data_IF_886916896415
#
_entry.id   IF_886916896415
#
_cell.length_a   1.000
_cell.length_b   1.000
_cell.length_c   1.000
_cell.angle_alpha   90.00
_cell.angle_beta   90.00
_cell.angle_gamma   90.00
#
_symmetry.space_group_name_H-M   'P 1'
#
loop_
_entity.id
_entity.type
_entity.pdbx_description
1 polymer ?
#
# COMPACT_ATOMS: atom_id res chain seq x y z
N UNK A 1 9.50 24.18 -4.85
CA UNK A 1 10.76 24.78 -4.37
C UNK A 1 11.85 25.46 -4.51
N UNK A 2 12.19 24.65 -5.71
CA UNK A 2 13.40 25.19 -6.77
C UNK A 2 13.39 25.88 -7.74
N UNK A 3 12.00 26.26 -8.38
CA UNK A 3 11.76 27.05 -9.29
C UNK A 3 11.52 28.17 -8.17
N UNK A 4 10.80 28.35 -6.82
CA UNK A 4 10.73 29.25 -6.05
C UNK A 4 12.24 30.06 -6.09
N UNK A 5 13.04 29.48 -5.84
CA UNK A 5 14.11 29.78 -5.24
C UNK A 5 15.39 30.43 -6.19
N UNK A 6 15.26 30.01 -7.83
CA UNK A 6 15.63 30.42 -8.84
C UNK A 6 14.75 31.57 -9.02
N UNK A 7 13.43 32.54 -8.59
CA UNK A 7 13.29 33.27 -8.86
C UNK A 7 13.44 33.87 -7.91
N UNK A 8 14.02 33.92 -6.40
CA UNK A 8 14.08 34.80 -5.52
C UNK A 8 14.49 36.08 -5.56
N UNK A 9 15.42 36.85 -6.73
CA UNK A 9 15.88 37.69 -6.98
C UNK A 9 14.56 38.53 -7.47
N UNK A 10 13.99 38.19 -8.51
CA UNK A 10 12.93 38.34 -9.50
C UNK A 10 11.12 38.77 -8.00
N UNK A 11 11.44 38.22 -7.25
CA UNK A 11 10.50 37.87 -6.20
C UNK A 11 10.76 39.11 -5.48
N UNK A 12 11.64 39.34 -4.63
CA UNK A 12 12.46 40.60 -4.00
C UNK A 12 11.91 41.55 -4.63
N UNK A 13 12.64 41.50 -6.02
CA UNK A 13 12.56 43.03 -6.64
C UNK A 13 11.19 43.58 -6.79
N UNK A 14 10.40 42.33 -7.18
CA UNK A 14 8.86 42.98 -6.99
C UNK A 14 8.04 43.48 -6.27
N UNK A 15 8.86 42.62 -5.35
CA UNK A 15 7.67 42.67 -3.87
C UNK A 15 8.32 44.45 -2.81
N UNK A 16 9.74 44.74 -3.67
CA UNK A 16 10.22 46.15 -2.97
C UNK A 16 9.46 46.97 -4.06
N UNK A 17 9.26 46.36 -5.40
CA UNK A 17 8.48 47.77 -6.29
C UNK A 17 7.35 48.12 -6.16
N UNK A 18 6.63 46.81 -5.62
CA UNK A 18 5.01 46.91 -5.52
C UNK A 18 4.23 46.56 -4.37
N UNK A 19 5.36 46.50 -3.77
CA UNK A 19 4.85 46.41 -1.81
C UNK A 19 3.48 45.00 -1.72
N UNK A 20 3.03 44.42 -2.94
CA UNK A 20 1.91 43.53 -2.76
C UNK A 20 1.96 41.98 -2.07
N UNK A 21 3.58 41.54 -2.12
CA UNK A 21 3.74 40.28 -2.16
C UNK A 21 4.35 40.20 -1.10
N UNK A 22 4.14 39.50 0.17
CA UNK A 22 4.89 38.93 1.55
C UNK A 22 6.27 38.24 1.20
N UNK A 23 7.97 38.54 0.83
CA UNK A 23 8.43 37.88 0.63
C UNK A 23 9.16 36.93 2.03
N UNK A 24 9.27 35.84 1.71
CA UNK A 24 10.09 34.92 2.83
C UNK A 24 11.41 35.98 3.05
N UNK A 25 11.68 36.08 4.48
CA UNK A 25 12.46 36.29 5.29
C UNK A 25 14.16 35.68 4.90
N UNK A 26 15.44 35.84 5.36
CA UNK A 26 16.64 35.33 5.11
C UNK A 26 16.46 33.75 5.46
N UNK A 27 16.17 34.09 7.10
CA UNK A 27 15.79 32.14 7.73
C UNK A 27 14.88 31.35 6.89
N UNK A 28 14.13 32.16 6.26
CA UNK A 28 12.77 31.00 5.85
C UNK A 28 13.52 31.07 4.45
N UNK A 29 14.50 31.66 3.42
CA UNK A 29 15.02 31.26 2.39
C UNK A 29 16.00 29.92 2.69
N UNK A 30 16.86 30.30 3.88
CA UNK A 30 18.01 29.42 4.19
C UNK A 30 17.58 28.05 4.46
N UNK A 31 15.87 28.01 5.24
CA UNK A 31 15.11 26.79 5.43
C UNK A 31 14.49 26.05 4.34
N UNK A 32 14.27 26.89 3.39
CA UNK A 32 13.80 26.55 1.71
C UNK A 32 14.93 26.04 1.35
N UNK A 33 16.38 26.36 1.01
CA UNK A 33 17.10 25.88 0.86
C UNK A 33 17.88 24.20 1.02
N UNK A 34 17.79 24.50 2.71
CA UNK A 34 17.90 23.56 3.39
C UNK A 34 16.69 21.89 2.89
N UNK A 35 15.78 22.17 2.86
CA UNK A 35 14.28 21.40 2.33
C UNK A 35 14.74 21.19 0.85
N UNK A 36 15.28 22.19 0.39
CA UNK A 36 15.81 21.29 -1.01
C UNK A 36 16.45 20.38 -1.07
N UNK A 37 18.17 20.79 -0.66
CA UNK A 37 18.84 19.85 -0.17
C UNK A 37 18.71 18.49 0.50
N UNK A 38 17.78 18.75 1.39
CA UNK A 38 17.68 17.26 2.27
C UNK A 38 16.54 16.61 1.13
N UNK A 39 15.45 17.60 0.21
CA UNK A 39 14.95 16.64 -0.31
C UNK A 39 15.23 16.14 -1.65
N UNK A 40 16.65 16.69 -2.27
CA UNK A 40 17.61 16.20 -3.92
C UNK A 40 17.44 14.32 -4.10
N UNK A 41 17.81 14.03 -2.59
CA UNK A 41 17.71 12.43 -2.84
C UNK A 41 16.41 11.41 -2.93
N UNK A 42 15.44 12.40 -2.48
CA UNK A 42 14.10 11.74 -2.43
C UNK A 42 13.47 10.66 -3.99
N UNK A 43 13.74 11.45 -4.93
CA UNK A 43 13.80 10.83 -5.83
C UNK A 43 14.61 9.75 -6.40
N UNK A 44 15.60 9.77 -6.23
CA UNK A 44 16.84 7.97 -5.84
C UNK A 44 16.20 7.14 -4.63
N UNK A 45 15.07 7.11 -4.41
CA UNK A 45 14.42 6.46 -3.22
C UNK A 45 13.14 5.57 -3.64
N UNK A 46 13.38 3.98 -4.21
CA UNK A 46 12.60 3.90 -4.81
C UNK A 46 10.76 3.40 -4.09
N UNK A 47 10.77 3.24 -3.18
CA UNK A 47 9.50 3.11 -1.98
C UNK A 47 8.59 4.48 -1.68
N UNK A 48 9.55 5.68 -1.57
CA UNK A 48 9.12 6.72 -1.48
C UNK A 48 8.60 7.57 -2.30
N UNK A 49 9.25 7.16 -3.97
CA UNK A 49 8.81 7.58 -5.28
C UNK A 49 7.47 7.12 -5.50
N UNK A 50 7.26 5.48 -5.38
CA UNK A 50 6.16 4.85 -5.49
C UNK A 50 4.59 5.39 -4.94
N UNK A 51 5.46 5.32 -2.78
CA UNK A 51 4.63 6.24 -2.01
C UNK A 51 3.38 7.41 -3.05
N UNK A 52 4.48 7.88 -3.57
CA UNK A 52 4.14 9.67 -3.59
C UNK A 52 3.31 9.58 -5.28
N UNK A 53 3.52 8.32 -6.03
CA UNK A 53 3.45 8.31 -7.50
C UNK A 53 1.51 7.67 -6.77
N UNK A 54 1.84 6.47 -6.05
CA UNK A 54 0.16 6.36 -5.83
C UNK A 54 -0.51 6.63 -4.46
N UNK A 55 -0.07 7.83 -4.27
CA UNK A 55 -1.09 8.80 -2.93
C UNK A 55 -2.21 9.80 -4.54
N UNK A 56 -3.42 9.71 -4.41
CA UNK A 56 -3.85 10.49 -5.27
C UNK A 56 -4.30 11.99 -5.36
N UNK A 57 -3.12 12.70 -3.63
CA UNK A 57 -3.46 13.97 -3.52
C UNK A 57 -1.91 14.14 -5.01
N UNK A 58 -0.89 13.82 -5.02
CA UNK A 58 0.52 13.91 -5.20
C UNK A 58 0.54 13.67 -6.76
N UNK A 59 0.36 12.53 -7.14
CA UNK A 59 0.46 11.63 -8.34
C UNK A 59 1.73 11.92 -9.03
N UNK A 60 1.79 12.48 -10.43
CA UNK A 60 3.68 12.86 -10.71
C UNK A 60 3.81 14.58 -10.80
N UNK A 61 2.73 15.20 -9.59
CA UNK A 61 3.17 16.38 -9.73
C UNK A 61 4.40 16.47 -8.82
N UNK A 62 4.91 16.07 -8.26
CA UNK A 62 5.84 16.37 -6.87
C UNK A 62 7.19 16.07 -7.15
N UNK A 63 7.14 15.17 -8.91
CA UNK A 63 9.02 15.22 -9.14
C UNK A 63 9.33 16.02 -10.06
N UNK A 64 10.51 16.93 -9.51
CA UNK A 64 11.30 17.67 -10.37
C UNK A 64 12.23 16.93 -11.05
N UNK A 65 12.40 15.72 -11.20
CA UNK A 65 13.14 15.33 -12.37
C UNK A 65 12.54 14.66 -13.63
N UNK A 66 12.98 14.87 -14.84
CA UNK A 66 11.95 14.29 -15.97
C UNK A 66 11.74 12.91 -16.27
N UNK A 67 12.66 12.38 -15.82
CA UNK A 67 12.89 10.50 -15.70
C UNK A 67 12.08 9.82 -14.68
N UNK A 68 12.12 10.60 -13.33
CA UNK A 68 11.55 10.08 -12.49
C UNK A 68 10.08 9.41 -12.14
N UNK A 69 9.55 10.11 -13.35
CA UNK A 69 7.93 9.57 -13.81
C UNK A 69 8.01 7.97 -14.60
N UNK A 70 8.89 8.53 -15.45
CA UNK A 70 9.24 7.31 -16.47
C UNK A 70 9.91 5.76 -15.54
N UNK A 71 10.60 6.24 -14.62
CA UNK A 71 11.68 5.27 -13.77
C UNK A 71 10.40 4.73 -12.86
N UNK A 72 9.58 5.82 -12.32
CA UNK A 72 8.54 4.96 -11.34
C UNK A 72 7.67 4.03 -12.14
N UNK A 73 6.92 4.68 -13.45
CA UNK A 73 5.88 3.73 -14.21
C UNK A 73 6.51 2.32 -14.65
N UNK A 74 7.88 1.98 -14.69
CA UNK A 74 8.53 1.04 -15.15
C UNK A 74 8.84 0.03 -13.57
N UNK A 75 8.82 0.87 -12.68
CA UNK A 75 9.07 0.17 -11.24
C UNK A 75 7.67 -0.21 -10.61
N UNK A 76 6.23 0.22 -10.91
CA UNK A 76 5.03 0.03 -10.29
C UNK A 76 4.96 -1.26 -11.48
N UNK A 77 5.26 -1.65 -12.76
CA UNK A 77 5.20 -3.02 -13.41
C UNK A 77 6.31 -4.28 -12.54
N UNK A 78 7.34 -3.99 -12.24
CA UNK A 78 8.14 -4.80 -11.65
C UNK A 78 7.53 -5.45 -9.96
N UNK A 79 6.85 -4.10 -9.37
CA UNK A 79 6.17 -4.16 -8.05
C UNK A 79 4.74 -5.06 -8.30
N UNK A 80 4.48 -4.60 -9.22
CA UNK A 80 2.91 -5.21 -9.84
C UNK A 80 3.57 -7.01 -10.01
N UNK A 81 4.39 -7.15 -10.85
CA UNK A 81 4.61 -8.86 -11.32
C UNK A 81 5.13 -9.56 -9.65
N UNK A 82 6.07 -8.91 -9.05
CA UNK A 82 6.44 -9.14 -7.71
C UNK A 82 4.93 -9.57 -7.06
N UNK A 83 3.88 -8.66 -6.49
CA UNK A 83 2.68 -9.11 -5.59
C UNK A 83 1.74 -10.22 -6.52
N UNK A 84 1.85 -10.38 -7.37
CA UNK A 84 0.63 -11.18 -8.83
C UNK A 84 1.33 -12.53 -8.32
N UNK A 85 2.69 -12.93 -8.55
CA UNK A 85 3.56 -13.75 -7.84
C UNK A 85 3.31 -14.74 -6.41
N UNK A 86 3.17 -13.19 -5.78
CA UNK A 86 2.79 -13.52 -4.24
C UNK A 86 1.25 -14.14 -3.65
N UNK A 87 0.54 -13.37 -4.20
CA UNK A 87 -0.80 -13.82 -4.73
C UNK A 87 -1.32 -15.05 -5.25
N UNK A 88 -0.78 -15.76 -6.39
CA UNK A 88 -0.84 -17.10 -6.50
C UNK A 88 -0.35 -17.87 -5.37
N UNK A 89 0.67 -18.37 -5.01
CA UNK A 89 1.38 -18.75 -3.98
C UNK A 89 0.25 -18.65 -2.59
N UNK A 90 -0.04 -17.61 -2.23
CA UNK A 90 -0.61 -17.36 -1.10
C UNK A 90 -2.26 -18.78 -1.31
N UNK A 91 -2.62 -18.66 -3.04
CA UNK A 91 -3.93 -19.60 -2.85
C UNK A 91 -3.54 -21.04 -2.80
N UNK A 92 -2.04 -21.56 -2.66
CA UNK A 92 -1.77 -23.28 -2.61
C UNK A 92 -1.50 -23.48 -1.48
N UNK A 93 -1.33 -22.77 -0.36
CA UNK A 93 -0.80 -23.20 1.27
C UNK A 93 -2.06 -23.62 2.11
N UNK A 94 -3.45 -23.05 1.66
CA UNK A 94 -4.61 -23.20 2.50
C UNK A 94 -5.15 -24.64 1.80
N UNK A 95 -4.65 -25.71 1.64
CA UNK A 95 -4.86 -27.04 1.75
C UNK A 95 -4.15 -28.13 1.73
N UNK A 96 -4.15 -28.50 3.37
CA UNK A 96 -3.89 -29.85 4.21
C UNK A 96 -4.90 -30.53 4.01
N UNK A 97 -5.07 -31.32 3.21
CA UNK A 97 -5.56 -32.88 3.44
C UNK A 97 -5.73 -33.67 2.08
N UNK A 98 -4.97 -34.84 1.76
CA UNK A 98 -5.70 -35.79 0.93
C UNK A 98 -6.16 -37.31 0.93
N UNK A 99 -6.55 -37.91 0.34
CA UNK A 99 -6.92 -38.17 -1.03
C UNK A 99 -8.30 -38.26 -1.09
N UNK A 100 -9.20 -38.10 -2.18
CA UNK A 100 -10.50 -38.66 -2.72
C UNK A 100 -10.38 -37.87 -4.36
N UNK A 101 -10.00 -38.99 -5.30
CA UNK A 101 -10.18 -38.94 -6.14
C UNK A 101 -11.80 -38.60 -6.48
N UNK A 102 -12.48 -37.34 -7.33
CA UNK A 102 -13.30 -37.06 -7.89
C UNK A 102 -13.19 -36.45 -9.00
N UNK A 103 -13.12 -37.62 -10.16
CA UNK A 103 -13.40 -37.18 -11.85
C UNK A 103 -14.92 -36.51 -11.63
N UNK A 104 -14.65 -35.07 -11.79
CA UNK A 104 -15.74 -34.52 -12.14
C UNK A 104 -15.97 -34.12 -13.42
N UNK A 105 -16.78 -34.88 -14.25
CA UNK A 105 -16.91 -34.65 -16.03
C UNK A 105 -16.77 -33.50 -16.76
N UNK A 106 -16.03 -33.61 -17.20
CA UNK A 106 -15.44 -32.48 -18.92
C UNK A 106 -17.06 -32.32 -18.93
N UNK A 107 -17.41 -30.92 -18.43
CA UNK A 107 -18.58 -30.37 -19.26
C UNK A 107 -18.43 -29.36 -20.13
N UNK A 108 -18.26 -30.25 -21.13
CA UNK A 108 -17.85 -29.97 -22.53
C UNK A 108 -18.53 -28.50 -23.11
N UNK A 109 -18.33 -27.49 -23.38
CA UNK A 109 -19.29 -26.46 -23.79
C UNK A 109 -19.41 -26.63 -25.26
N UNK A 110 -20.92 -26.65 -26.37
CA UNK A 110 -20.98 -26.97 -27.17
C UNK A 110 -20.32 -26.37 -28.10
N UNK A 111 -19.22 -27.18 -28.78
CA UNK A 111 -18.08 -26.66 -29.53
C UNK A 111 -18.92 -25.92 -30.99
N UNK A 112 -18.49 -24.89 -31.58
CA UNK A 112 -19.18 -23.93 -32.97
C UNK A 112 -19.38 -25.46 -33.44
N UNK A 113 -20.64 -25.47 -34.37
CA UNK A 113 -21.03 -26.14 -35.22
C UNK A 113 -20.69 -25.80 -36.76
N UNK A 114 -20.17 -24.93 -36.65
CA UNK A 114 -20.06 -23.94 -38.09
C UNK A 114 -18.50 -23.49 -38.25
N UNK A 115 -18.18 -23.93 -39.70
CA UNK A 115 -16.95 -23.57 -40.08
C UNK A 115 -17.10 -21.73 -39.86
N UNK A 116 -17.84 -20.97 -40.70
CA UNK A 116 -17.87 -19.57 -40.67
C UNK A 116 -17.71 -19.11 -39.00
N UNK A 117 -18.16 -19.99 -37.81
CA UNK A 117 -17.93 -19.71 -36.85
C UNK A 117 -16.49 -19.79 -36.26
N UNK A 118 -16.22 -20.76 -36.52
CA UNK A 118 -14.24 -20.91 -36.97
C UNK A 118 -13.85 -20.18 -37.00
N UNK A 119 -14.46 -19.45 -38.28
CA UNK A 119 -13.52 -18.45 -39.18
C UNK A 119 -13.61 -16.95 -38.54
N UNK A 120 -15.03 -16.95 -37.97
CA UNK A 120 -15.03 -15.44 -37.36
C UNK A 120 -13.58 -15.55 -35.70
N UNK A 121 -14.24 -17.06 -34.92
CA UNK A 121 -13.20 -17.36 -33.67
C UNK A 121 -11.85 -16.87 -34.20
N UNK A 122 -11.30 -17.37 -35.40
CA UNK A 122 -9.79 -17.11 -35.50
C UNK A 122 -9.56 -15.50 -35.94
N UNK A 123 -10.44 -14.66 -37.25
CA UNK A 123 -10.21 -13.41 -37.35
C UNK A 123 -10.63 -12.16 -35.83
N UNK A 124 -11.43 -12.14 -35.48
CA UNK A 124 -11.65 -11.91 -34.08
C UNK A 124 -10.92 -12.62 -32.58
N UNK A 125 -10.38 -13.77 -32.95
CA UNK A 125 -9.80 -14.18 -31.83
C UNK A 125 -8.20 -13.65 -31.76
N UNK A 126 -7.69 -13.38 -30.25
CA UNK A 126 -6.56 -12.75 -30.02
C UNK A 126 -5.34 -13.20 -31.47
N UNK A 127 -5.32 -12.59 -32.50
CA UNK A 127 -4.47 -12.79 -33.23
C UNK A 127 -2.95 -12.91 -32.84
N UNK A 128 -2.63 -13.71 -32.52
CA UNK A 128 -1.11 -13.84 -31.83
C UNK A 128 -1.80 -14.43 -30.60
N UNK A 129 -0.69 -15.57 -29.66
CA UNK A 129 -0.91 -15.47 -28.72
C UNK A 129 0.47 -14.46 -27.82
N UNK A 130 -0.39 -13.65 -26.83
CA UNK A 130 0.10 -12.65 -26.35
C UNK A 130 0.72 -13.99 -25.32
N UNK A 131 1.93 -14.30 -24.99
CA UNK A 131 2.49 -14.52 -23.44
C UNK A 131 1.94 -13.69 -22.66
N UNK A 132 0.98 -14.48 -21.55
CA UNK A 132 -0.01 -13.87 -20.38
C UNK A 132 0.76 -12.78 -20.18
N UNK A 133 1.90 -12.60 -19.61
CA UNK A 133 2.86 -11.77 -18.94
C UNK A 133 2.61 -10.59 -20.05
N UNK A 134 3.04 -10.36 -21.31
CA UNK A 134 2.82 -9.09 -21.82
C UNK A 134 1.33 -8.86 -21.76
N UNK A 135 -0.03 -9.47 -21.94
CA UNK A 135 -1.26 -8.68 -21.61
C UNK A 135 -1.51 -8.24 -20.67
N UNK A 136 -0.97 -8.92 -19.17
CA UNK A 136 -1.03 -8.41 -18.16
C UNK A 136 -0.06 -6.47 -17.99
N UNK A 137 1.47 -6.80 -18.84
CA UNK A 137 2.09 -5.56 -18.62
C UNK A 137 1.31 -4.62 -19.63
N UNK A 138 0.66 -4.81 -20.14
CA UNK A 138 -0.69 -3.51 -20.83
C UNK A 138 -1.67 -2.91 -19.95
N UNK A 139 -2.13 -4.06 -19.73
CA UNK A 139 -3.54 -3.84 -18.49
C UNK A 139 -3.02 -3.02 -17.71
N UNK A 140 -1.85 -3.06 -16.95
CA UNK A 140 -1.39 -2.26 -16.02
C UNK A 140 -0.62 -0.54 -16.40
N UNK A 141 -0.42 -0.85 -17.19
CA UNK A 141 0.21 0.32 -18.07
C UNK A 141 -1.25 1.19 -18.19
N UNK A 142 -2.23 0.80 -18.94
CA UNK A 142 -3.76 1.42 -19.07
C UNK A 142 -4.13 1.92 -17.33
N UNK A 143 -4.46 1.09 -16.92
CA UNK A 143 -4.60 1.54 -15.63
C UNK A 143 -4.11 2.42 -14.88
N UNK A 144 -2.37 2.21 -14.83
CA UNK A 144 -1.68 3.59 -14.43
C UNK A 144 -2.10 4.71 -15.81
N UNK A 145 -2.25 4.90 -16.57
CA UNK A 145 -2.32 5.82 -17.22
C UNK A 145 -4.17 6.32 -17.08
N UNK A 146 -4.73 5.64 -16.58
CA UNK A 146 -6.11 6.22 -16.19
C UNK A 146 -6.10 6.39 -14.64
N UNK A 147 -5.45 6.42 -13.96
CA UNK A 147 -5.03 7.06 -12.51
C UNK A 147 -4.40 8.20 -12.93
N UNK A 148 -3.45 8.58 -13.56
CA UNK A 148 -2.55 9.59 -13.84
C UNK A 148 -3.76 10.80 -14.15
N UNK A 149 -4.93 10.71 -15.33
CA UNK A 149 -5.24 10.87 -15.47
C UNK A 149 -6.71 11.70 -14.86
N UNK A 150 -6.69 10.65 -13.97
CA UNK A 150 -8.28 11.24 -13.24
C UNK A 150 -7.53 12.72 -12.34
N UNK A 151 -8.35 13.38 -11.37
CA UNK A 151 -8.54 14.69 -10.84
C UNK A 151 -7.42 14.13 -9.77
N UNK A 152 -7.02 15.60 -8.93
CA UNK A 152 -5.94 15.08 -7.86
C UNK A 152 -6.92 14.75 -6.57
N UNK A 153 -7.05 14.41 -5.30
CA UNK A 153 -8.13 14.53 -4.15
C UNK A 153 -7.95 15.68 -3.42
N UNK A 154 -8.30 16.58 -2.76
CA UNK A 154 -8.09 17.66 -2.19
C UNK A 154 -7.27 17.35 -0.77
N UNK A 155 -6.01 18.06 -1.04
CA UNK A 155 -4.97 17.84 -0.18
C UNK A 155 -4.95 17.55 1.90
N UNK A 156 -5.80 18.45 2.13
CA UNK A 156 -5.77 18.62 3.66
C UNK A 156 -7.23 17.64 4.20
N UNK A 157 -8.15 17.26 3.08
CA UNK A 157 -9.58 17.11 3.50
C UNK A 157 -9.66 15.49 3.04
N UNK A 158 -8.95 15.14 2.34
CA UNK A 158 -8.77 13.91 1.11
C UNK A 158 -8.10 12.84 1.67
N UNK A 159 -8.71 12.12 1.85
CA UNK A 159 -8.19 10.49 3.07
C UNK A 159 -7.83 9.35 1.36
N UNK A 160 -6.28 9.15 1.06
CA UNK A 160 -5.71 8.18 -0.14
C UNK A 160 -6.31 6.92 0.44
N UNK A 161 -6.23 6.29 1.19
CA UNK A 161 -7.15 4.84 1.98
C UNK A 161 -7.99 4.68 1.06
N UNK A 162 -8.84 5.33 1.72
CA UNK A 162 -10.75 5.46 1.44
C UNK A 162 -10.97 5.63 -0.08
N UNK A 163 -10.10 6.17 -0.72
CA UNK A 163 -9.98 6.52 -2.09
C UNK A 163 -9.96 5.49 -2.99
N UNK A 164 -8.68 4.82 -2.66
CA UNK A 164 -8.41 3.41 -2.85
C UNK A 164 -9.35 2.53 -3.11
N UNK A 165 -10.15 2.38 -1.89
CA UNK A 165 -11.44 1.58 -1.22
C UNK A 165 -12.39 1.42 -2.10
N UNK A 166 -12.58 2.45 -2.25
CA UNK A 166 -13.71 3.02 -3.03
C UNK A 166 -13.43 2.46 -4.63
N UNK A 167 -12.10 2.92 -5.04
CA UNK A 167 -11.95 2.76 -6.54
C UNK A 167 -10.97 1.41 -6.93
N UNK A 168 -11.46 0.12 -6.07
CA UNK A 168 -10.65 -0.86 -6.22
C UNK A 168 -11.03 -1.30 -7.48
N UNK A 169 -12.22 -1.72 -7.71
CA UNK A 169 -13.50 -2.37 -8.36
C UNK A 169 -12.76 -1.78 -9.76
N UNK A 170 -12.29 -0.66 -9.88
CA UNK A 170 -11.57 0.21 -11.72
C UNK A 170 -9.99 -0.16 -11.71
N UNK A 171 -9.73 0.21 -10.49
CA UNK A 171 -7.96 0.20 -9.98
C UNK A 171 -7.39 -1.41 -9.67
N UNK A 172 -8.01 -2.43 -10.26
CA UNK A 172 -7.79 -3.60 -9.39
C UNK A 172 -6.12 -3.91 -9.27
N UNK A 173 -5.53 -3.54 -10.27
CA UNK A 173 -3.90 -4.33 -10.43
C UNK A 173 -3.20 -3.48 -9.75
N UNK A 174 -3.80 -1.69 -9.49
CA UNK A 174 -3.07 -0.82 -8.70
C UNK A 174 -3.36 -0.67 -6.78
N UNK A 175 -4.73 -1.34 -6.42
CA UNK A 175 -5.45 -1.31 -5.36
C UNK A 175 -4.14 -2.12 -3.96
N UNK A 176 -3.51 -3.44 -5.23
CA UNK A 176 -2.56 -4.10 -3.59
C UNK A 176 -1.36 -2.95 -3.80
N UNK A 177 -0.91 -2.85 -4.95
CA UNK A 177 0.44 -1.83 -4.95
C UNK A 177 -0.09 -0.45 -3.80
N UNK A 178 -1.16 0.41 -3.84
CA UNK A 178 -1.22 1.37 -2.74
C UNK A 178 -1.48 0.92 -1.75
N UNK A 179 -1.74 -0.26 -1.35
CA UNK A 179 -2.11 -0.62 0.37
C UNK A 179 -0.44 -0.69 0.47
N UNK A 180 0.43 -1.58 -0.36
CA UNK A 180 1.53 -2.14 -0.29
C UNK A 180 2.47 -0.79 0.93
N UNK A 181 2.29 0.45 -0.48
CA UNK A 181 3.12 1.51 -0.09
C UNK A 181 2.74 2.54 0.47
N UNK A 182 1.31 2.96 1.28
CA UNK A 182 0.67 3.71 1.42
C UNK A 182 0.45 3.46 3.30
N UNK A 183 0.19 2.22 3.91
CA UNK A 183 -0.18 1.29 4.73
C UNK A 183 1.04 1.86 5.95
N UNK A 184 2.64 1.92 5.39
CA UNK A 184 3.65 1.73 6.49
C UNK A 184 3.93 3.02 6.99
N UNK A 185 3.85 3.10 8.28
CA UNK A 185 3.82 4.17 8.71
C UNK A 185 5.01 5.01 8.49
N UNK A 186 5.07 6.59 8.19
CA UNK A 186 6.47 7.29 7.56
C UNK A 186 7.90 7.04 8.69
N UNK A 187 7.32 6.37 10.04
CA UNK A 187 8.46 6.42 10.73
C UNK A 187 8.48 5.28 12.15
N UNK A 188 9.75 4.94 12.53
CA UNK A 188 9.92 4.19 13.68
C UNK A 188 9.20 4.43 15.06
N UNK A 189 8.32 5.35 14.98
CA UNK A 189 7.83 6.29 16.55
C UNK A 189 6.70 5.50 16.79
N UNK A 190 5.88 4.74 16.19
CA UNK A 190 4.86 3.97 16.52
C UNK A 190 5.67 2.52 16.79
N UNK A 191 6.52 2.19 16.19
CA UNK A 191 6.88 0.78 17.11
C UNK A 191 7.63 1.12 18.60
N UNK A 192 8.55 2.47 18.18
CA UNK A 192 9.44 2.58 19.77
C UNK A 192 8.47 2.88 20.62
N UNK A 193 7.34 3.50 20.32
CA UNK A 193 6.01 3.61 21.29
C UNK A 193 5.41 2.24 22.01
N UNK A 194 5.33 1.59 21.27
CA UNK A 194 4.88 -0.02 21.35
C UNK A 194 5.75 -0.92 22.15
N UNK A 195 7.06 -0.26 22.15
CA UNK A 195 8.52 -1.74 22.60
C UNK A 195 8.79 -0.42 24.18
N UNK A 196 8.40 0.81 24.39
CA UNK A 196 8.20 1.66 25.21
C UNK A 196 7.15 1.24 26.31
N UNK A 197 5.74 1.14 25.95
CA UNK A 197 4.90 0.80 26.54
C UNK A 197 4.66 -0.80 27.26
N UNK A 198 5.66 -1.72 26.63
CA UNK A 198 5.82 -2.71 26.98
C UNK A 198 7.31 -2.93 27.69
N UNK A 199 8.32 -2.15 27.42
CA UNK A 199 9.34 -1.93 28.13
C UNK A 199 8.60 -1.16 29.37
N UNK A 200 7.63 -0.72 29.95
CA UNK A 200 7.51 -0.08 30.96
C UNK A 200 6.38 -1.33 31.93
N UNK A 201 5.31 -2.22 31.36
CA UNK A 201 5.24 -3.47 31.65
C UNK A 201 6.53 -4.58 32.26
N UNK A 202 7.25 -4.47 31.36
CA UNK A 202 8.80 -5.04 31.63
C UNK A 202 9.39 -4.90 32.69
N UNK A 203 9.63 -4.12 32.97
CA UNK A 203 9.91 -3.26 34.06
C UNK A 203 9.28 -2.70 35.92
N UNK A 204 8.28 -2.65 35.49
CA UNK A 204 7.07 -2.88 36.52
C UNK A 204 7.13 -4.30 37.28
N UNK A 205 7.47 -4.60 36.59
CA UNK A 205 7.05 -6.57 37.73
C UNK A 205 7.97 -7.26 37.49
N UNK A 206 8.78 -7.28 38.83
CA UNK A 206 9.97 -8.30 38.22
C UNK A 206 9.88 -9.98 37.80
N UNK A 207 9.06 -10.45 37.10
CA UNK A 207 8.74 -11.33 36.29
C UNK A 207 9.81 -11.59 35.26
N UNK A 208 10.68 -12.33 35.56
CA UNK A 208 11.73 -13.17 34.40
C UNK A 208 10.83 -13.78 33.29
N UNK A 209 10.19 -12.85 32.65
CA UNK A 209 9.08 -13.51 31.18
C UNK A 209 10.51 -13.68 30.15
N UNK A 210 10.04 -14.46 29.26
CA UNK A 210 11.12 -15.32 28.29
C UNK A 210 10.71 -14.15 26.96
N UNK A 211 11.19 -13.89 26.16
CA UNK A 211 11.35 -13.00 25.13
C UNK A 211 9.99 -13.42 23.86
N UNK A 212 9.89 -14.69 24.11
CA UNK A 212 8.32 -15.35 23.40
C UNK A 212 6.97 -14.48 24.03
N UNK A 213 7.03 -15.11 25.68
CA UNK A 213 6.22 -14.36 26.02
C UNK A 213 5.62 -12.73 26.08
N UNK A 214 7.13 -12.33 25.97
CA UNK A 214 7.14 -10.75 25.68
C UNK A 214 6.10 -10.39 24.22
N UNK A 215 6.20 -11.19 22.93
CA UNK A 215 6.00 -10.89 21.95
C UNK A 215 4.53 -11.19 22.03
N UNK A 216 4.49 -12.45 22.26
CA UNK A 216 2.68 -12.56 22.91
C UNK A 216 2.10 -11.53 23.60
N UNK A 217 2.28 -10.86 24.61
CA UNK A 217 1.95 -10.11 25.29
C UNK A 217 1.65 -8.53 24.34
N UNK A 218 2.58 -8.23 23.19
CA UNK A 218 2.80 -7.43 22.62
C UNK A 218 1.35 -7.45 21.54
N UNK A 219 1.52 -8.57 21.03
CA UNK A 219 0.69 -8.95 19.83
C UNK A 219 -0.96 -8.81 20.87
N UNK A 220 -0.53 -9.54 21.69
CA UNK A 220 -2.05 -9.42 22.83
C UNK A 220 -2.82 -7.85 22.85
N UNK A 221 -1.90 -6.98 23.78
CA UNK A 221 -1.97 -5.54 24.02
C UNK A 221 -2.13 -4.74 22.42
N UNK A 222 -1.62 -4.93 21.65
CA UNK A 222 -2.29 -4.43 20.37
C UNK A 222 -3.40 -4.18 19.82
N UNK A 223 -3.80 -5.40 19.83
CA UNK A 223 -5.03 -6.04 19.13
C UNK A 223 -5.88 -6.19 19.40
N UNK A 224 -6.10 -6.65 20.92
CA UNK A 224 -7.44 -6.85 22.17
C UNK A 224 -8.15 -6.06 21.40
N UNK A 225 -7.88 -4.48 21.33
CA UNK A 225 -8.91 -3.11 20.93
C UNK A 225 -9.87 -3.89 19.85
N UNK A 226 -8.89 -3.96 18.71
CA UNK A 226 -9.69 -4.31 17.70
C UNK A 226 -10.33 -5.84 17.42
N UNK A 227 -10.20 -6.35 18.44
CA UNK A 227 -11.01 -7.84 18.26
C UNK A 227 -12.08 -7.57 19.03
N UNK A 228 -12.55 -6.01 19.79
CA UNK A 228 -13.90 -5.76 20.64
C UNK A 228 -13.72 -6.58 21.77
N UNK A 229 -12.88 -6.58 22.58
CA UNK A 229 -12.18 -7.72 23.63
C UNK A 229 -12.68 -6.75 24.92
N UNK A 230 -13.97 -6.66 25.29
CA UNK A 230 -14.52 -5.61 26.75
C UNK A 230 -13.98 -6.31 27.71
N UNK A 231 -13.34 -5.23 28.44
CA UNK A 231 -13.12 -5.97 29.84
C UNK A 231 -13.74 -6.21 30.72
N UNK A 232 -14.95 -5.80 30.77
CA UNK A 232 -16.06 -6.54 31.67
C UNK A 232 -16.45 -7.79 31.43
N UNK A 233 -16.11 -8.14 30.69
CA UNK A 233 -16.94 -9.53 30.79
C UNK A 233 -15.84 -10.74 31.00
N UNK A 234 -14.78 -10.20 31.23
CA UNK A 234 -13.69 -11.07 31.58
C UNK A 234 -13.73 -11.24 33.05
N UNK A 235 -14.41 -10.12 34.08
CA UNK A 235 -14.23 -9.98 35.52
C UNK A 235 -15.14 -10.96 36.02
N UNK A 236 -16.07 -11.50 35.30
CA UNK A 236 -16.87 -12.25 35.67
C UNK A 236 -17.02 -14.08 35.32
N UNK A 237 -15.80 -14.01 33.99
CA UNK A 237 -15.84 -15.02 33.38
C UNK A 237 -14.26 -16.30 34.11
N UNK A 238 -13.26 -15.21 34.25
CA UNK A 238 -12.10 -15.27 35.06
C UNK A 238 -12.50 -16.34 36.32
N UNK A 239 -13.61 -15.79 37.01
CA UNK A 239 -13.53 -16.62 38.46
C UNK A 239 -14.47 -17.93 38.08
N UNK A 240 -14.79 -18.42 36.99
CA UNK A 240 -15.53 -19.26 37.06
C UNK A 240 -14.93 -20.33 36.23
N UNK A 241 -14.16 -19.98 34.97
CA UNK A 241 -13.75 -21.20 34.22
C UNK A 241 -12.07 -20.89 34.15
N UNK A 242 -11.18 -21.77 34.70
CA UNK A 242 -9.82 -21.78 34.27
C UNK A 242 -8.93 -21.43 32.90
N UNK A 243 -8.04 -21.40 32.76
CA UNK A 243 -7.52 -20.90 31.51
C UNK A 243 -7.19 -21.47 30.52
N UNK A 244 -7.61 -23.09 30.38
CA UNK A 244 -7.07 -24.35 29.29
C UNK A 244 -8.31 -24.30 28.55
N UNK A 245 -9.69 -23.44 28.64
CA UNK A 245 -10.62 -24.02 27.66
C UNK A 245 -11.17 -22.78 26.86
N UNK A 246 -10.34 -21.81 27.16
CA UNK A 246 -10.73 -20.73 25.79
C UNK A 246 -9.55 -20.58 24.23
N UNK A 247 -8.55 -21.46 24.28
CA UNK A 247 -7.53 -21.51 23.24
C UNK A 247 -8.40 -22.12 21.89
N UNK A 248 -9.11 -23.17 21.85
CA UNK A 248 -9.53 -23.99 20.92
C UNK A 248 -10.45 -22.58 19.52
N UNK A 249 -9.95 -22.68 18.52
CA UNK A 249 -10.68 -22.07 17.87
C UNK A 249 -9.96 -20.62 17.29
N UNK A 250 -8.75 -20.40 16.98
CA UNK A 250 -8.20 -18.77 16.29
C UNK A 250 -7.94 -18.99 14.77
N UNK A 251 -8.90 -18.55 13.68
CA UNK A 251 -8.65 -18.35 12.49
C UNK A 251 -7.64 -17.55 11.90
N UNK A 252 -6.24 -18.12 11.54
CA UNK A 252 -5.45 -17.73 11.02
C UNK A 252 -5.01 -16.62 10.09
N UNK A 253 -6.61 -16.51 9.24
CA UNK A 253 -6.85 -15.46 8.45
C UNK A 253 -7.13 -13.93 8.64
N UNK A 254 -7.32 -13.92 10.20
CA UNK A 254 -7.31 -12.25 10.32
C UNK A 254 -6.39 -11.39 11.26
N UNK A 255 -5.08 -11.85 10.80
CA UNK A 255 -4.48 -10.82 11.10
C UNK A 255 -3.04 -10.42 10.28
N UNK A 256 -3.38 -9.73 9.17
CA UNK A 256 -1.87 -9.07 8.58
C UNK A 256 -2.29 -7.39 8.47
N UNK A 257 -1.34 -7.06 9.26
CA UNK A 257 -0.67 -5.71 9.17
C UNK A 257 0.62 -5.66 8.95
#
# INVERSE_FOLDING_TARGET
MQRMLEQKRALNIYAGEYGKIATPAADQWDTVSNLIDTFARMEETKCLVLATLLDPRYKGHVFFAVDTLTKAKQWIKEEHAIVSEQLKTATTEDQGSDPKQRRVEDEKLPGPSSVLEQMYANILGPHGIPTQESDDEHRISEQLDQYLREPLIERQTGQPLEWWKQNTSRLHLLAPLSRKFLCPPPSSVPSERVFSEIGNIYDNKRSRFTGEHAEQLCFLHNNLPFLNWDEEDSRTSWVEKGPTQQLGCFDPAVVLF
#
